data_IF_118124097285
#
_entry.id   IF_118124097285
#
_cell.length_a   1.000
_cell.length_b   1.000
_cell.length_c   1.000
_cell.angle_alpha   90.00
_cell.angle_beta   90.00
_cell.angle_gamma   90.00
#
_symmetry.space_group_name_H-M   'P 1'
#
loop_
_entity.id
_entity.type
_entity.pdbx_description
1 polymer ?
#
# COMPACT_ATOMS: atom_id res chain seq x y z
N UNK A 1 1.30 -14.42 -14.27
CA UNK A 1 1.26 -13.41 -14.99
C UNK A 1 2.65 -12.96 -14.23
N UNK A 2 3.85 -12.74 -15.45
CA UNK A 2 5.13 -12.17 -14.99
C UNK A 2 5.14 -10.80 -14.07
N UNK A 3 5.85 -10.17 -12.98
CA UNK A 3 5.33 -8.61 -12.08
C UNK A 3 6.48 -8.10 -13.39
N UNK A 4 5.72 -6.78 -13.16
CA UNK A 4 5.87 -5.46 -13.98
C UNK A 4 7.42 -5.15 -13.76
N UNK A 5 8.60 -5.08 -14.58
CA UNK A 5 9.77 -4.43 -14.10
C UNK A 5 9.78 -3.02 -13.96
N UNK A 6 8.71 -2.11 -14.54
CA UNK A 6 8.33 -1.15 -13.89
C UNK A 6 6.59 -0.30 -14.07
N UNK A 7 6.44 0.59 -12.87
CA UNK A 7 5.15 0.65 -12.65
C UNK A 7 5.21 1.89 -13.31
N UNK A 8 3.58 2.96 -12.89
CA UNK A 8 3.63 4.13 -13.05
C UNK A 8 2.47 4.66 -11.87
N UNK A 9 2.64 5.90 -11.31
CA UNK A 9 1.94 6.53 -10.33
C UNK A 9 1.54 7.96 -10.52
N UNK A 10 -0.26 7.76 -10.99
CA UNK A 10 -0.47 9.03 -11.25
C UNK A 10 -0.61 10.25 -9.90
N UNK A 11 -0.02 10.90 -9.46
CA UNK A 11 -0.28 11.99 -8.61
C UNK A 11 -0.95 13.77 -8.67
N UNK A 12 -0.77 14.32 -7.67
CA UNK A 12 -0.98 15.93 -8.22
C UNK A 12 -0.24 16.00 -7.50
N UNK A 13 0.30 17.17 -7.76
CA UNK A 13 1.70 17.98 -7.77
C UNK A 13 1.97 18.27 -6.35
N UNK A 14 1.28 18.51 -5.46
CA UNK A 14 0.83 18.65 -4.37
C UNK A 14 1.29 17.63 -3.40
N UNK A 15 0.97 15.93 -4.48
CA UNK A 15 1.71 14.82 -3.37
C UNK A 15 2.66 14.37 -3.89
N UNK A 16 3.04 14.99 -5.20
CA UNK A 16 4.45 14.73 -5.99
C UNK A 16 5.75 15.41 -4.80
N UNK A 17 4.56 16.52 -4.21
CA UNK A 17 5.77 17.77 -2.85
C UNK A 17 6.03 16.77 -2.00
N UNK A 18 5.00 16.62 -1.03
CA UNK A 18 5.33 15.31 -0.22
C UNK A 18 6.02 14.15 -0.80
N UNK A 19 5.84 12.98 -1.64
CA UNK A 19 6.99 11.93 -1.79
C UNK A 19 8.20 12.70 -1.92
N UNK A 20 8.68 14.05 -2.82
CA UNK A 20 10.04 14.17 -2.97
C UNK A 20 10.29 15.18 -1.89
N UNK A 21 9.99 15.42 -0.59
CA UNK A 21 10.03 15.70 0.50
C UNK A 21 10.67 15.10 1.48
N UNK A 22 9.11 14.03 1.88
CA UNK A 22 9.72 12.63 2.81
C UNK A 22 10.21 11.76 1.63
N UNK A 23 11.08 11.67 0.56
CA UNK A 23 11.56 10.59 0.06
C UNK A 23 10.23 9.43 0.33
N UNK A 24 9.23 9.00 0.36
CA UNK A 24 8.31 8.07 1.22
C UNK A 24 6.74 8.47 -0.39
N UNK A 25 6.45 6.68 -0.58
CA UNK A 25 5.52 6.40 -1.28
C UNK A 25 3.62 6.12 -0.04
N UNK A 26 3.03 6.72 0.51
CA UNK A 26 2.21 6.99 1.02
C UNK A 26 1.09 5.48 0.62
N UNK A 27 0.53 4.58 1.56
CA UNK A 27 0.13 3.36 1.73
C UNK A 27 -1.46 4.04 2.08
N UNK A 28 -2.57 4.27 1.65
CA UNK A 28 -3.96 4.36 2.11
C UNK A 28 -4.95 3.35 2.31
N UNK A 29 -5.78 4.27 3.78
CA UNK A 29 -5.84 2.81 4.59
C UNK A 29 -7.28 2.71 2.85
N UNK A 30 -8.01 0.97 2.59
CA UNK A 30 -8.52 0.88 1.52
C UNK A 30 -9.83 1.53 1.58
N UNK A 31 -10.46 1.92 3.15
CA UNK A 31 -11.76 3.00 3.15
C UNK A 31 -11.51 3.98 2.38
N UNK A 32 -10.31 4.48 1.92
CA UNK A 32 -10.34 5.74 1.51
C UNK A 32 -9.42 6.15 0.28
N UNK A 33 -9.67 4.87 -0.58
CA UNK A 33 -9.34 4.89 -2.13
C UNK A 33 -10.84 5.25 -2.53
N UNK A 34 -10.75 5.49 -3.97
CA UNK A 34 -11.66 5.84 -4.77
C UNK A 34 -12.85 4.83 -5.12
N UNK A 35 -12.87 3.47 -5.12
CA UNK A 35 -14.07 2.70 -4.93
C UNK A 35 -14.38 2.35 -3.78
N UNK A 36 -15.70 2.84 -3.20
CA UNK A 36 -16.05 2.19 -1.73
C UNK A 36 -16.45 1.05 -1.54
N UNK A 37 -16.76 0.00 -2.27
CA UNK A 37 -16.68 -1.05 -2.38
C UNK A 37 -15.85 -2.38 -1.77
N UNK A 38 -14.45 -2.11 -2.19
CA UNK A 38 -13.06 -2.71 -1.95
C UNK A 38 -12.97 -2.94 -0.61
N UNK A 39 -13.47 -2.39 0.23
CA UNK A 39 -13.50 -2.44 1.82
C UNK A 39 -14.34 -3.31 2.30
N UNK A 40 -15.40 -3.44 1.24
CA UNK A 40 -16.35 -4.40 1.75
C UNK A 40 -16.56 -6.15 1.59
N UNK A 41 -17.58 -6.63 2.64
CA UNK A 41 -17.52 -8.21 2.51
C UNK A 41 -18.74 -8.62 2.71
N UNK A 42 -19.13 -9.25 2.18
CA UNK A 42 -20.32 -9.69 2.31
C UNK A 42 -20.97 -10.43 4.47
N UNK A 43 -19.49 -10.13 4.91
CA UNK A 43 -20.25 -10.43 6.10
C UNK A 43 -19.30 -9.37 7.43
N UNK A 44 -18.79 -8.62 6.79
CA UNK A 44 -17.88 -7.66 7.74
C UNK A 44 -17.94 -5.76 6.77
N UNK A 45 -17.93 -4.95 7.81
CA UNK A 45 -17.58 -3.14 7.25
C UNK A 45 -16.33 -2.84 7.88
N UNK A 46 -15.52 -3.34 8.92
CA UNK A 46 -14.39 -3.34 9.19
C UNK A 46 -13.39 -3.78 8.60
N UNK A 47 -13.06 -5.08 8.36
CA UNK A 47 -11.86 -5.70 8.17
C UNK A 47 -11.21 -4.74 6.67
N UNK A 48 -11.94 -4.59 5.71
CA UNK A 48 -11.37 -3.55 4.79
C UNK A 48 -9.89 -1.81 5.23
N UNK A 49 -10.63 -2.18 6.80
CA UNK A 49 -9.91 -0.75 7.13
C UNK A 49 -8.53 -1.11 7.94
N UNK A 50 -8.44 -2.82 7.74
CA UNK A 50 -7.16 -3.12 8.02
C UNK A 50 -6.15 -3.73 6.62
N UNK A 51 -6.53 -3.38 5.84
CA UNK A 51 -6.01 -2.89 4.37
C UNK A 51 -5.12 -1.43 4.04
N UNK A 52 -4.17 -1.64 4.06
CA UNK A 52 -3.81 -0.15 3.28
C UNK A 52 -2.73 -0.23 2.18
N UNK A 53 -3.34 0.13 1.11
CA UNK A 53 -2.34 0.48 -0.63
C UNK A 53 -2.07 1.23 -1.05
N UNK A 54 -1.31 1.02 -2.01
CA UNK A 54 -0.83 2.06 -2.87
C UNK A 54 -0.65 1.73 -4.41
N UNK A 55 -1.87 2.56 -5.16
CA UNK A 55 -2.10 1.84 -6.11
C UNK A 55 -1.15 2.71 -7.32
N UNK A 56 -0.92 1.28 -8.30
CA UNK A 56 0.08 1.98 -9.58
C UNK A 56 -0.70 1.41 -10.77
N UNK A 57 0.00 1.76 -11.99
CA UNK A 57 -0.24 1.03 -13.13
C UNK A 57 0.97 0.86 -13.84
N UNK A 58 0.32 -0.40 -14.47
CA UNK A 58 1.36 -1.44 -15.40
C UNK A 58 1.05 -0.79 -17.00
N UNK A 59 0.70 -0.15 -17.22
CA UNK A 59 0.19 0.34 -18.71
C UNK A 59 1.76 1.21 -18.93
N UNK A 60 2.22 1.32 -19.51
CA UNK A 60 3.28 2.54 -20.27
C UNK A 60 2.66 3.20 -20.80
N UNK A 61 1.85 3.17 -21.77
CA UNK A 61 0.61 4.15 -22.40
C UNK A 61 -0.03 4.82 -20.94
N UNK A 62 -0.31 6.34 -21.29
CA UNK A 62 -0.78 7.13 -20.60
C UNK A 62 -2.20 7.17 -20.44
N UNK A 63 -3.38 7.11 -19.81
CA UNK A 63 -4.82 7.35 -19.69
C UNK A 63 -5.34 8.92 -19.25
N UNK A 64 -5.98 8.99 -20.79
CA UNK A 64 -6.67 10.43 -20.07
C UNK A 64 -7.58 10.10 -19.07
N UNK A 65 -8.31 8.99 -18.34
CA UNK A 65 -9.35 9.10 -17.31
C UNK A 65 -8.35 9.28 -16.37
N UNK A 66 -7.04 8.35 -15.93
CA UNK A 66 -6.38 8.74 -14.89
C UNK A 66 -5.39 10.26 -14.74
N UNK A 67 -5.31 10.73 -16.14
CA UNK A 67 -4.93 12.25 -15.95
C UNK A 67 -5.98 13.37 -15.08
N UNK A 68 -7.00 13.11 -15.32
CA UNK A 68 -8.50 13.87 -15.20
C UNK A 68 -8.75 13.50 -13.69
N UNK A 69 -8.75 12.37 -13.23
CA UNK A 69 -9.22 11.73 -12.49
C UNK A 69 -8.83 11.67 -10.92
N UNK A 70 -6.73 11.35 -11.43
CA UNK A 70 -5.87 11.14 -9.86
C UNK A 70 -5.46 12.36 -10.14
N UNK A 71 -4.83 12.39 -11.07
CA UNK A 71 -3.30 13.62 -11.19
C UNK A 71 -4.29 15.18 -10.99
N UNK A 72 -5.02 15.27 -11.72
CA UNK A 72 -5.25 16.25 -12.15
C UNK A 72 -4.66 17.06 -13.68
N UNK A 73 -5.73 17.68 -14.42
CA UNK A 73 -5.49 17.56 -15.91
C UNK A 73 -4.21 18.58 -16.61
N UNK A 74 -4.57 19.72 -15.12
CA UNK A 74 -3.59 20.67 -15.46
C UNK A 74 -2.44 20.93 -14.47
N UNK A 75 -2.28 20.34 -13.13
CA UNK A 75 -1.68 20.07 -12.25
C UNK A 75 -1.30 18.87 -11.89
N UNK A 76 -1.24 17.56 -12.72
CA UNK A 76 -0.73 16.48 -12.58
C UNK A 76 0.45 15.87 -13.07
N UNK A 77 0.86 14.54 -12.16
CA UNK A 77 1.91 14.26 -12.76
C UNK A 77 1.97 13.23 -12.98
N UNK A 78 2.78 12.28 -13.46
CA UNK A 78 2.95 10.92 -13.84
C UNK A 78 4.64 10.12 -13.52
N UNK A 79 4.68 9.45 -12.52
CA UNK A 79 5.53 9.35 -11.91
C UNK A 79 5.85 7.82 -11.99
N UNK A 80 7.27 7.45 -12.65
CA UNK A 80 7.74 6.36 -13.27
C UNK A 80 8.76 5.71 -12.16
N UNK A 81 8.67 4.53 -11.72
CA UNK A 81 9.72 3.60 -10.76
C UNK A 81 10.32 2.26 -10.98
N UNK A 82 10.46 1.78 -10.70
CA UNK A 82 11.10 -0.17 -10.45
C UNK A 82 10.30 -0.62 -9.99
N UNK A 83 9.55 -1.42 -9.98
CA UNK A 83 8.81 -2.08 -8.82
C UNK A 83 9.70 -3.04 -7.79
N UNK A 84 9.34 -2.95 -6.62
CA UNK A 84 9.48 -2.77 -5.12
C UNK A 84 10.39 -1.45 -5.35
N UNK A 85 10.14 -0.45 -5.29
CA UNK A 85 11.01 1.12 -5.13
C UNK A 85 11.29 1.01 -3.49
N UNK A 86 11.02 0.29 -2.64
CA UNK A 86 10.99 0.41 -1.33
C UNK A 86 12.09 0.03 -0.46
N UNK A 87 12.72 1.15 0.38
CA UNK A 87 14.08 0.38 0.92
C UNK A 87 13.75 -1.05 1.90
N UNK A 88 14.65 -1.62 2.26
CA UNK A 88 14.72 -2.94 2.26
C UNK A 88 15.73 -2.24 4.24
N UNK A 89 15.08 -3.53 5.08
CA UNK A 89 15.31 -2.90 6.74
C UNK A 89 15.94 -3.96 7.07
N UNK A 90 16.85 -3.97 8.24
CA UNK A 90 17.48 -4.98 8.92
C UNK A 90 17.13 -4.53 10.52
N UNK A 91 16.82 -5.83 11.13
CA UNK A 91 16.63 -5.51 12.63
C UNK A 91 18.19 -5.34 13.37
N UNK A 92 18.25 -4.79 14.43
CA UNK A 92 19.78 -3.80 15.32
C UNK A 92 19.73 -5.56 16.17
N UNK A 93 21.08 -6.09 16.53
CA UNK A 93 21.52 -6.78 17.37
C UNK A 93 21.04 -6.15 18.54
N UNK A 94 20.65 -5.31 19.02
CA UNK A 94 20.19 -5.11 20.73
C UNK A 94 18.51 -5.29 20.17
N UNK A 95 18.06 -4.98 19.50
CA UNK A 95 16.42 -5.38 19.45
C UNK A 95 16.04 -6.54 19.34
N UNK A 96 17.07 -7.60 18.32
CA UNK A 96 16.78 -9.40 18.80
C UNK A 96 17.11 -9.85 20.04
N UNK A 97 18.01 -9.12 20.60
CA UNK A 97 18.04 -9.53 22.18
C UNK A 97 16.64 -8.90 23.11
N UNK A 98 15.99 -8.03 22.40
CA UNK A 98 14.78 -8.22 23.41
C UNK A 98 13.63 -8.99 22.79
N UNK A 99 13.63 -9.34 21.60
CA UNK A 99 12.80 -10.68 21.14
C UNK A 99 13.20 -11.87 22.48
N UNK A 100 11.76 -12.44 22.29
CA UNK A 100 12.18 -13.83 22.92
C UNK A 100 12.39 -14.73 21.54
N UNK A 101 13.74 -15.02 20.99
CA UNK A 101 14.22 -15.87 19.89
C UNK A 101 13.67 -16.46 19.42
N UNK A 102 13.22 -17.23 19.96
CA UNK A 102 11.73 -18.83 19.35
C UNK A 102 11.18 -18.48 19.00
N UNK A 103 10.03 -17.40 19.23
CA UNK A 103 8.40 -17.08 19.16
C UNK A 103 8.65 -16.08 17.85
N UNK A 104 9.61 -14.89 17.87
CA UNK A 104 9.88 -14.08 16.62
C UNK A 104 9.89 -15.12 15.42
N UNK A 105 11.40 -16.00 15.66
CA UNK A 105 11.85 -16.43 14.49
C UNK A 105 11.07 -17.58 13.67
N UNK A 106 10.14 -18.30 14.35
CA UNK A 106 9.11 -19.29 14.26
C UNK A 106 8.25 -18.45 13.79
N UNK A 107 7.81 -17.17 13.95
CA UNK A 107 6.34 -17.10 13.26
C UNK A 107 6.72 -16.08 12.27
N UNK A 108 7.71 -15.09 11.80
CA UNK A 108 8.02 -14.23 10.47
C UNK A 108 8.88 -15.36 9.91
N UNK A 109 9.39 -16.33 10.04
CA UNK A 109 10.43 -17.05 9.51
C UNK A 109 11.87 -16.72 9.06
N UNK A 110 13.11 -17.18 9.34
CA UNK A 110 14.26 -16.71 8.57
C UNK A 110 15.24 -15.62 9.35
N UNK A 111 16.46 -15.18 8.54
CA UNK A 111 17.06 -13.29 8.82
C UNK A 111 16.38 -12.57 8.59
N UNK A 112 16.61 -11.77 9.66
CA UNK A 112 16.07 -10.55 9.93
C UNK A 112 16.60 -8.92 9.09
N UNK A 113 17.80 -9.67 8.01
CA UNK A 113 18.16 -8.47 7.33
C UNK A 113 16.84 -8.27 6.03
N UNK A 114 16.78 -7.42 5.08
CA UNK A 114 16.40 -7.48 3.74
C UNK A 114 14.58 -7.17 3.94
N UNK A 115 13.89 -7.12 4.92
CA UNK A 115 12.74 -6.97 5.49
C UNK A 115 12.04 -5.08 4.82
N UNK A 116 10.83 -5.77 4.36
CA UNK A 116 10.02 -5.23 3.71
C UNK A 116 9.79 -3.90 4.12
N UNK A 117 9.76 -3.90 5.96
CA UNK A 117 9.24 -2.88 6.58
C UNK A 117 10.11 -2.93 7.92
N UNK A 118 10.66 -1.75 8.28
CA UNK A 118 10.67 -1.99 9.58
C UNK A 118 10.61 -2.45 10.82
N UNK A 119 10.57 -3.40 10.80
CA UNK A 119 9.76 -4.35 12.30
C UNK A 119 9.82 -2.67 13.34
N UNK A 120 11.37 -2.52 13.54
CA UNK A 120 10.79 -1.14 14.59
C UNK A 120 10.19 -0.60 15.17
N UNK A 121 9.17 0.07 14.14
CA UNK A 121 8.42 0.83 13.98
C UNK A 121 7.23 0.12 14.71
N UNK A 122 7.05 -1.02 14.60
CA UNK A 122 6.27 -1.70 15.46
C UNK A 122 6.33 -1.89 16.78
N UNK A 123 6.95 -1.91 17.40
CA UNK A 123 7.81 -2.83 19.16
C UNK A 123 6.38 -2.26 19.80
N UNK A 124 6.00 -0.61 19.74
CA UNK A 124 5.19 -0.15 21.07
C UNK A 124 3.70 -0.02 20.25
N UNK A 125 3.51 -0.53 19.20
CA UNK A 125 2.29 -0.71 18.50
C UNK A 125 1.36 -1.42 19.19
N UNK A 126 0.18 -1.51 18.85
CA UNK A 126 -1.41 -2.64 18.82
C UNK A 126 -1.29 -3.19 17.52
N UNK A 127 -0.71 -2.84 16.51
CA UNK A 127 -0.88 -3.45 15.50
C UNK A 127 0.64 -3.21 14.36
N UNK A 128 0.85 -4.54 13.49
CA UNK A 128 2.30 -4.48 12.26
C UNK A 128 1.35 -5.20 11.34
N UNK A 129 1.88 -5.29 10.36
CA UNK A 129 1.40 -5.82 8.79
C UNK A 129 2.50 -7.29 8.80
N UNK A 130 1.32 -8.22 8.14
CA UNK A 130 1.84 -9.28 7.50
C UNK A 130 2.93 -9.36 6.91
N UNK A 131 3.23 -8.05 5.72
CA UNK A 131 4.10 -8.03 4.93
C UNK A 131 5.85 -7.39 5.54
N UNK A 132 5.66 -7.39 6.65
CA UNK A 132 6.97 -7.89 7.72
C UNK A 132 7.81 -9.16 7.55
N UNK A 133 7.25 -10.17 7.38
CA UNK A 133 7.51 -11.04 6.89
C UNK A 133 7.64 -11.27 5.53
N UNK A 134 9.07 -11.42 5.18
CA UNK A 134 10.02 -11.78 3.85
C UNK A 134 8.94 -12.52 2.56
N UNK A 135 8.29 -13.43 2.93
CA UNK A 135 7.43 -14.24 2.03
C UNK A 135 6.35 -14.14 1.55
N UNK A 136 5.85 -12.83 1.78
CA UNK A 136 4.79 -12.19 1.44
C UNK A 136 4.85 -11.42 0.23
N UNK A 137 4.21 -11.84 -0.58
CA UNK A 137 4.27 -10.55 -1.98
C UNK A 137 3.36 -9.63 -1.18
N UNK A 138 4.01 -8.07 -1.05
CA UNK A 138 3.20 -7.14 -1.27
C UNK A 138 2.20 -6.56 -2.28
N UNK A 139 2.90 -6.80 -3.86
CA UNK A 139 2.72 -6.41 -4.90
C UNK A 139 1.28 -7.25 -5.70
N UNK A 140 0.61 -6.99 -6.31
CA UNK A 140 -0.75 -7.48 -6.41
C UNK A 140 -1.29 -6.99 -7.60
N UNK A 141 -1.55 -7.55 -8.86
CA UNK A 141 -2.37 -7.22 -9.96
C UNK A 141 -3.63 -7.44 -9.35
N UNK A 142 -4.22 -6.26 -9.45
CA UNK A 142 -5.44 -6.17 -9.48
C UNK A 142 -6.81 -7.01 -10.43
N UNK A 143 -7.47 -7.45 -9.88
CA UNK A 143 -8.45 -8.24 -10.80
C UNK A 143 -9.66 -7.60 -10.72
N UNK A 144 -10.32 -7.61 -11.82
CA UNK A 144 -11.41 -6.69 -12.35
C UNK A 144 -12.88 -7.79 -12.98
N UNK A 145 -13.71 -7.57 -11.99
CA UNK A 145 -14.70 -8.29 -12.04
C UNK A 145 -15.96 -7.82 -12.29
N UNK A 146 -17.32 -8.28 -12.37
CA UNK A 146 -18.79 -8.29 -12.28
C UNK A 146 -19.25 -9.63 -11.20
N UNK A 147 -18.36 -10.45 -10.96
CA UNK A 147 -18.87 -11.38 -10.11
C UNK A 147 -18.82 -10.82 -8.66
N UNK A 148 -19.95 -10.27 -7.90
CA UNK A 148 -20.44 -10.21 -6.94
C UNK A 148 -20.14 -10.96 -5.34
N UNK A 149 -19.94 -12.44 -6.05
CA UNK A 149 -19.25 -13.40 -4.83
C UNK A 149 -17.44 -12.96 -4.13
N UNK A 150 -16.83 -12.71 -5.55
CA UNK A 150 -15.28 -11.81 -5.29
C UNK A 150 -15.82 -10.24 -5.45
N UNK A 151 -16.31 -9.52 -5.79
CA UNK A 151 -16.65 -8.00 -5.08
C UNK A 151 -17.14 -8.22 -3.19
N UNK A 152 -17.76 -9.06 -3.07
CA UNK A 152 -18.26 -8.99 -1.53
C UNK A 152 -18.00 -10.49 -1.71
N UNK A 153 -16.65 -10.87 -1.51
CA UNK A 153 -16.45 -12.11 -0.81
C UNK A 153 -16.70 -12.56 0.81
N UNK A 154 -17.41 -13.62 1.54
CA UNK A 154 -17.34 -14.48 2.56
C UNK A 154 -16.16 -14.31 3.15
N UNK A 155 -15.71 -13.99 4.15
CA UNK A 155 -14.25 -13.80 4.73
C UNK A 155 -14.13 -14.02 5.99
N UNK A 156 -15.68 -14.19 6.82
CA UNK A 156 -15.48 -14.89 7.98
C UNK A 156 -15.93 -16.36 8.46
N UNK A 157 -15.09 -17.10 8.76
CA UNK A 157 -15.50 -18.40 9.28
C UNK A 157 -15.29 -18.31 10.91
N UNK A 158 -16.39 -19.05 11.33
CA UNK A 158 -16.18 -19.51 12.98
C UNK A 158 -16.32 -20.96 13.24
N UNK A 159 -16.27 -21.49 14.29
CA UNK A 159 -15.55 -22.75 14.23
C UNK A 159 -16.37 -23.39 15.58
N UNK A 160 -16.82 -24.68 15.74
CA UNK A 160 -17.49 -25.49 16.78
C UNK A 160 -16.69 -25.23 17.81
N UNK A 161 -15.64 -24.14 18.45
CA UNK A 161 -15.09 -24.06 19.71
C UNK A 161 -15.18 -22.82 19.79
N UNK A 162 -15.84 -22.13 18.68
CA UNK A 162 -16.10 -20.29 19.43
C UNK A 162 -14.80 -19.97 18.63
N UNK A 163 -13.64 -20.23 17.82
CA UNK A 163 -13.03 -19.82 17.15
C UNK A 163 -13.46 -18.88 16.17
N UNK A 164 -12.70 -18.25 15.63
CA UNK A 164 -13.13 -16.98 14.74
C UNK A 164 -12.27 -16.85 13.92
N UNK A 165 -12.16 -16.85 12.32
CA UNK A 165 -11.06 -16.90 11.26
C UNK A 165 -11.40 -16.05 10.47
N UNK A 166 -10.19 -14.95 9.93
CA UNK A 166 -10.80 -13.91 8.77
C UNK A 166 -9.47 -14.13 8.06
N UNK A 167 -10.17 -14.45 6.47
CA UNK A 167 -9.63 -14.28 5.23
C UNK A 167 -9.67 -12.98 4.83
N UNK A 168 -9.03 -12.35 5.51
CA UNK A 168 -8.45 -11.32 5.44
C UNK A 168 -7.52 -10.58 3.81
N UNK A 169 -6.82 -11.50 3.13
CA UNK A 169 -6.22 -11.81 2.30
C UNK A 169 -6.49 -11.40 0.89
N UNK A 170 -8.20 -12.11 1.26
CA UNK A 170 -8.91 -12.01 0.05
C UNK A 170 -9.71 -10.53 -0.31
N UNK A 171 -9.36 -9.62 -0.06
CA UNK A 171 -9.56 -8.50 0.07
C UNK A 171 -8.74 -7.09 -0.12
N UNK A 172 -9.50 -6.34 -1.21
CA UNK A 172 -8.07 -4.86 -1.98
C UNK A 172 -7.62 -5.91 -3.39
N UNK A 173 -8.15 -7.30 -3.76
CA UNK A 173 -7.52 -7.60 -4.72
C UNK A 173 -8.68 -7.75 -6.02
N UNK A 174 -9.70 -7.51 -5.86
CA UNK A 174 -10.71 -7.51 -6.73
C UNK A 174 -11.29 -6.08 -7.08
N UNK A 175 -11.54 -5.66 -7.85
CA UNK A 175 -12.42 -4.56 -8.57
C UNK A 175 -13.42 -4.81 -9.21
N UNK A 176 -14.64 -3.50 -9.24
CA UNK A 176 -15.80 -3.87 -10.28
C UNK A 176 -15.03 -3.53 -11.66
N UNK A 177 -15.48 -4.41 -12.40
CA UNK A 177 -15.24 -3.67 -13.99
C UNK A 177 -15.32 -2.52 -14.21
N UNK A 178 -15.98 -1.48 -13.97
CA UNK A 178 -16.26 -0.41 -14.76
C UNK A 178 -15.18 0.22 -14.01
N UNK A 179 -13.89 0.10 -12.96
CA UNK A 179 -12.71 0.60 -12.77
C UNK A 179 -11.49 -0.24 -14.07
N UNK A 180 -12.07 -0.82 -14.85
CA UNK A 180 -11.04 -1.60 -15.72
C UNK A 180 -9.79 -0.94 -16.48
N UNK A 181 -10.15 -0.01 -16.63
CA UNK A 181 -8.87 1.43 -17.80
C UNK A 181 -8.15 1.73 -16.64
N UNK A 182 -8.06 1.60 -15.31
CA UNK A 182 -6.43 1.96 -14.56
C UNK A 182 -5.96 0.88 -14.65
N UNK A 183 -5.98 -0.32 -15.10
CA UNK A 183 -4.73 -1.37 -15.07
C UNK A 183 -4.19 -1.70 -13.76
N UNK A 184 -4.60 -1.74 -12.98
CA UNK A 184 -4.29 -1.67 -11.23
C UNK A 184 -2.92 -2.77 -10.96
N UNK A 185 -2.03 -2.52 -10.48
CA UNK A 185 -1.45 -3.28 -9.44
C UNK A 185 -1.01 -2.24 -8.09
N UNK A 186 -1.02 -3.46 -7.32
CA UNK A 186 -1.14 -2.32 -5.90
C UNK A 186 0.24 -2.90 -4.86
N UNK A 187 0.48 -2.47 -4.36
CA UNK A 187 1.44 -2.88 -3.17
C UNK A 187 0.13 -3.05 -1.78
N UNK A 188 0.32 -3.99 -0.76
CA UNK A 188 -0.85 -4.09 -0.11
C UNK A 188 0.03 -4.28 1.02
N UNK A 189 -0.52 -3.90 2.05
CA UNK A 189 -0.46 -3.81 3.58
C UNK A 189 -1.22 -4.17 4.11
N UNK A 190 -1.37 -5.25 5.04
CA UNK A 190 -2.35 -6.35 5.56
C UNK A 190 -2.25 -6.00 7.05
N UNK A 191 -2.79 -5.36 7.60
CA UNK A 191 -2.54 -5.16 9.13
C UNK A 191 -3.49 -6.25 10.11
N UNK A 192 -2.15 -6.51 10.96
CA UNK A 192 -2.87 -7.22 12.05
C UNK A 192 -3.01 -6.77 13.42
N UNK A 193 -4.43 -6.09 14.01
CA UNK A 193 -4.46 -5.62 15.18
C UNK A 193 -4.11 -5.76 16.46
N UNK A 194 -2.81 -6.55 16.59
CA UNK A 194 -2.39 -6.93 18.04
C UNK A 194 -0.48 -6.83 17.49
N UNK A 195 -0.48 -6.10 18.93
CA UNK A 195 0.93 -5.73 18.93
C UNK A 195 1.91 -7.07 18.54
N UNK A 196 3.02 -7.08 17.73
CA UNK A 196 4.15 -7.89 17.79
C UNK A 196 4.75 -8.99 18.71
N UNK A 197 4.75 -8.54 20.02
CA UNK A 197 5.22 -8.68 21.13
C UNK A 197 4.12 -9.87 21.43
N UNK A 198 2.57 -9.68 21.21
CA UNK A 198 1.75 -10.76 21.59
C UNK A 198 1.54 -11.89 21.01
N UNK A 199 2.84 -12.17 19.94
CA UNK A 199 2.83 -13.16 18.97
C UNK A 199 3.18 -14.41 19.69
N UNK A 200 4.29 -13.98 20.87
CA UNK A 200 4.86 -14.96 21.64
C UNK A 200 4.48 -15.24 23.27
N UNK A 201 2.89 -14.64 23.22
CA UNK A 201 2.46 -14.72 24.36
C UNK A 201 0.83 -14.01 24.52
N UNK A 202 0.48 -15.40 24.01
CA UNK A 202 -1.34 -15.06 23.62
C UNK A 202 -1.85 -15.15 24.82
N UNK A 203 -2.48 -13.37 24.90
CA UNK A 203 -3.09 -13.20 26.44
C UNK A 203 -4.63 -13.43 26.14
N UNK A 204 -5.52 -13.81 26.76
CA UNK A 204 -7.09 -13.83 26.17
C UNK A 204 -7.96 -12.45 26.32
N UNK A 205 -7.22 -11.50 26.51
CA UNK A 205 -7.87 -10.23 26.36
C UNK A 205 -7.50 -9.75 25.13
N UNK A 206 -6.40 -10.04 24.09
CA UNK A 206 -6.09 -9.80 23.11
C UNK A 206 -6.59 -10.69 22.12
N UNK A 207 -6.98 -12.26 22.01
CA UNK A 207 -7.72 -13.09 21.74
C UNK A 207 -9.01 -12.22 21.13
N UNK A 208 -9.80 -11.84 22.76
CA UNK A 208 -10.69 -11.28 22.81
C UNK A 208 -10.83 -10.12 21.91
N UNK A 209 -10.14 -9.09 21.54
CA UNK A 209 -10.37 -8.26 20.93
C UNK A 209 -10.37 -8.53 19.18
N UNK A 210 -9.27 -9.17 18.71
CA UNK A 210 -9.13 -9.48 17.62
C UNK A 210 -10.49 -10.16 16.93
N UNK A 211 -11.51 -10.81 18.03
CA UNK A 211 -12.68 -11.43 17.72
C UNK A 211 -13.48 -10.72 17.76
N UNK A 212 -13.21 -9.34 18.24
CA UNK A 212 -14.47 -8.58 18.16
C UNK A 212 -14.44 -7.40 17.05
N UNK A 213 -12.90 -7.37 16.52
CA UNK A 213 -12.39 -6.67 15.03
C UNK A 213 -13.25 -7.74 14.26
N UNK A 214 -12.49 -8.82 14.24
CA UNK A 214 -13.45 -9.63 13.02
C UNK A 214 -14.97 -9.37 13.03
N UNK A 215 -15.18 -9.59 13.95
CA UNK A 215 -17.02 -9.66 14.19
C UNK A 215 -17.42 -8.48 14.51
N UNK A 216 -17.03 -7.06 13.87
CA UNK A 216 -17.39 -6.13 13.63
C UNK A 216 -17.45 -5.27 15.31
N UNK A 217 -17.44 -5.44 16.57
CA UNK A 217 -18.03 -5.11 17.65
C UNK A 217 -17.04 -4.16 17.62
N UNK A 218 -15.78 -3.39 17.53
CA UNK A 218 -14.87 -2.36 17.71
C UNK A 218 -14.48 -2.01 16.42
N UNK A 219 -13.93 -1.23 16.36
CA UNK A 219 -12.38 -0.14 15.57
C UNK A 219 -11.81 -1.13 15.28
N UNK A 220 -10.67 -1.55 14.62
CA UNK A 220 -9.45 -2.26 14.25
C UNK A 220 -8.43 -1.29 14.60
N UNK A 221 -8.66 0.32 15.18
CA UNK A 221 -7.23 0.96 15.08
C UNK A 221 -6.39 1.79 14.26
N UNK A 222 -6.63 0.85 13.18
CA UNK A 222 -5.57 0.86 12.21
C UNK A 222 -5.64 2.66 11.58
N UNK A 223 -3.88 2.95 11.56
CA UNK A 223 -3.88 4.60 11.45
C UNK A 223 -4.69 4.40 9.73
N UNK A 224 -5.44 5.83 9.08
CA UNK A 224 -5.65 5.93 7.91
C UNK A 224 -4.48 5.65 6.54
N UNK A 225 -3.30 6.14 7.13
CA UNK A 225 -2.43 5.58 6.29
C UNK A 225 -1.11 5.27 7.11
N UNK A 226 -0.10 4.86 6.11
CA UNK A 226 1.32 4.43 6.20
C UNK A 226 2.24 5.09 5.00
N UNK A 227 3.61 5.75 5.56
CA UNK A 227 4.42 6.02 4.36
C UNK A 227 5.22 5.15 4.71
N UNK A 228 5.89 4.72 3.11
CA UNK A 228 7.09 3.57 3.08
C UNK A 228 8.38 4.54 2.34
N UNK A 229 9.25 4.38 3.02
CA UNK A 229 10.86 5.14 2.45
C UNK A 229 10.74 4.16 0.59
N UNK A 230 11.15 5.22 0.15
CA UNK A 230 11.58 4.92 -1.12
C UNK A 230 13.47 4.63 -1.21
N UNK A 231 13.47 3.83 -1.68
CA UNK A 231 15.43 3.14 -1.90
C UNK A 231 15.68 4.30 -2.46
N UNK A 232 17.20 4.40 -2.47
CA UNK A 232 17.95 5.63 -2.73
C UNK A 232 17.95 5.17 -4.54
N UNK A 233 18.31 4.61 -4.91
CA UNK A 233 18.14 3.36 -6.44
C UNK A 233 16.98 3.84 -6.97
N UNK A 234 15.70 3.60 -5.83
CA UNK A 234 14.38 3.99 -6.90
C UNK A 234 14.16 5.46 -7.06
N UNK A 235 14.83 6.30 -5.96
CA UNK A 235 14.63 7.71 -6.03
C UNK A 235 15.36 8.79 -6.94
N UNK A 236 16.43 7.68 -7.24
CA UNK A 236 17.75 8.65 -8.25
C UNK A 236 17.15 8.19 -9.62
N UNK A 237 16.75 6.70 -10.25
CA UNK A 237 16.15 6.17 -11.31
C UNK A 237 14.74 6.59 -11.52
N UNK A 238 13.90 7.75 -10.71
CA UNK A 238 12.60 7.68 -10.97
C UNK A 238 12.35 8.46 -12.11
N UNK A 239 11.55 9.05 -13.01
CA UNK A 239 11.27 9.39 -14.00
C UNK A 239 9.43 10.55 -13.73
N UNK A 240 9.52 11.82 -14.10
CA UNK A 240 8.49 12.47 -14.10
C UNK A 240 7.77 12.77 -15.42
N UNK A 241 6.44 12.85 -15.28
CA UNK A 241 5.87 13.32 -17.12
C UNK A 241 4.57 14.27 -16.24
N UNK A 242 4.89 15.34 -16.54
CA UNK A 242 4.12 16.37 -16.71
C UNK A 242 2.37 16.11 -17.42
N UNK A 243 1.85 16.78 -16.53
CA UNK A 243 0.20 16.14 -17.41
C UNK A 243 -0.28 16.98 -18.69
N UNK A 244 -1.06 16.70 -19.80
CA UNK A 244 -0.80 17.22 -20.71
C UNK A 244 -1.31 18.60 -21.13
N UNK A 245 -2.00 18.56 -20.21
CA UNK A 245 -2.48 20.49 -20.01
C UNK A 245 -1.91 21.16 -18.99
N UNK A 246 -0.71 20.75 -18.37
CA UNK A 246 0.20 21.22 -17.91
C UNK A 246 -0.04 23.05 -17.74
N UNK A 247 -0.26 23.48 -16.78
CA UNK A 247 -0.56 25.34 -16.77
C UNK A 247 1.40 25.62 -16.51
N UNK A 248 1.71 27.01 -17.55
CA UNK A 248 2.82 27.43 -17.06
C UNK A 248 3.31 27.87 -16.20
N UNK A 249 2.41 27.70 -14.77
CA UNK A 249 1.98 28.00 -13.40
C UNK A 249 2.81 26.99 -12.85
N UNK A 250 1.72 25.68 -12.88
CA UNK A 250 2.07 24.92 -12.20
C UNK A 250 3.34 23.84 -12.83
N UNK A 251 3.86 24.40 -14.38
CA UNK A 251 5.42 23.83 -14.75
C UNK A 251 6.26 24.79 -13.81
N UNK A 252 6.13 26.31 -13.53
CA UNK A 252 7.23 26.48 -12.62
C UNK A 252 7.62 25.85 -11.25
N UNK A 253 6.12 25.24 -11.04
CA UNK A 253 6.08 24.94 -9.47
C UNK A 253 6.85 23.58 -9.80
N UNK A 254 6.45 22.54 -10.50
CA UNK A 254 7.56 21.38 -10.82
C UNK A 254 8.90 21.54 -10.70
N UNK A 255 9.30 22.41 -11.58
CA UNK A 255 10.80 22.33 -11.80
C UNK A 255 11.42 22.74 -10.82
N UNK A 256 10.06 23.62 -9.96
CA UNK A 256 11.17 24.29 -8.80
C UNK A 256 11.22 23.17 -7.88
N UNK A 257 10.15 22.11 -7.98
CA UNK A 257 10.24 20.86 -6.76
C UNK A 257 11.46 19.75 -6.46
N UNK A 258 11.52 19.71 -7.98
CA UNK A 258 12.22 19.04 -8.72
C UNK A 258 13.69 19.37 -8.57
N UNK A 259 14.23 20.36 -8.70
CA UNK A 259 15.91 21.14 -8.40
C UNK A 259 16.07 21.04 -6.93
N UNK A 260 14.77 21.52 -6.15
CA UNK A 260 14.99 21.66 -4.73
C UNK A 260 14.93 19.95 -3.91
N UNK A 261 14.55 18.75 -4.12
CA UNK A 261 14.56 17.54 -3.69
C UNK A 261 14.82 16.54 -4.67
N UNK A 262 15.60 16.21 -6.38
CA UNK A 262 15.28 16.04 -6.93
C UNK A 262 16.39 15.71 -8.20
N UNK A 263 17.42 17.00 -7.40
CA UNK A 263 18.21 17.32 -9.28
C UNK A 263 18.66 16.64 -10.00
N UNK A 264 18.49 16.59 -10.91
CA UNK A 264 18.52 15.71 -12.20
C UNK A 264 18.11 14.59 -12.57
N UNK A 265 16.78 14.52 -11.95
CA UNK A 265 15.81 13.22 -12.22
C UNK A 265 15.02 13.76 -13.73
N UNK A 266 15.05 13.31 -14.49
CA UNK A 266 14.29 13.17 -16.00
C UNK A 266 13.22 13.78 -15.97
N UNK A 267 12.47 14.76 -16.40
CA UNK A 267 11.26 15.81 -16.64
C UNK A 267 10.85 15.57 -18.27
N UNK A 268 9.71 14.45 -18.55
CA UNK A 268 9.23 15.02 -19.64
C UNK A 268 7.68 15.66 -19.70
N UNK A 269 7.38 15.91 -21.04
CA UNK A 269 5.96 16.19 -21.86
C UNK A 269 5.19 14.78 -21.25
N UNK A 270 3.87 14.50 -21.22
CA UNK A 270 3.31 14.16 -21.65
C UNK A 270 2.93 13.98 -23.54
N UNK A 271 3.28 12.86 -23.62
CA UNK A 271 2.80 12.25 -25.29
C UNK A 271 1.51 12.37 -25.57
N UNK A 272 -0.02 12.48 -24.80
CA UNK A 272 -1.22 12.78 -25.30
C UNK A 272 -0.92 14.47 -25.72
N UNK A 273 -1.74 14.45 -26.51
CA UNK A 273 -2.24 16.16 -27.19
C UNK A 273 -3.32 16.26 -26.39
N UNK A 274 -3.70 17.31 -25.61
CA UNK A 274 -5.29 17.88 -25.49
C UNK A 274 -5.47 19.03 -26.02
N UNK A 275 -6.76 19.58 -26.47
CA UNK A 275 -6.51 20.91 -26.78
C UNK A 275 -7.76 21.76 -25.28
#
# INVERSE_FOLDING_TARGET
METPAVLYHYASLDTLALILHNRTIRFSRLDKVDDPQEQRSADSQNLGKMKLVSCWTSSDEESIPMWREYAGAECGVRIQMKSHPFRRYSVSTESLNKLSSEAVLNALGGSFDGLHLPLEEFWDKDYFFFETARNINMLHKVEYTNDESLLFPKVISTFGNGGVEAKILALGVHKAAAWSYQQEWRYILSAVPIGIASVSNVRIDRVQRANDIILDKCNPGIPPYYDLVISDEAFSSMKIVSSPKMTNGNRVILDALVEKYAPGIEVAESSIELA
#
